data_IF_278258653970
#
_entry.id   IF_278258653970
#
_cell.length_a   1.000
_cell.length_b   1.000
_cell.length_c   1.000
_cell.angle_alpha   90.00
_cell.angle_beta   90.00
_cell.angle_gamma   90.00
#
_symmetry.space_group_name_H-M   'P 1'
#
loop_
_entity.id
_entity.type
_entity.pdbx_description
1 polymer ?
#
# COMPACT_ATOMS: atom_id res chain seq x y z
N UNK A 1 5.95 40.83 38.35
CA UNK A 1 5.65 39.90 38.01
C UNK A 1 5.36 39.21 36.54
N UNK A 2 6.44 39.01 36.15
CA UNK A 2 5.90 38.64 34.33
C UNK A 2 5.43 37.70 34.26
N UNK A 3 4.32 37.46 33.36
CA UNK A 3 3.89 36.10 32.89
C UNK A 3 4.04 35.63 31.25
N UNK A 4 5.13 35.20 31.41
CA UNK A 4 5.46 34.63 29.73
C UNK A 4 4.62 33.64 29.52
N UNK A 5 3.90 34.50 28.52
CA UNK A 5 2.49 33.34 27.75
C UNK A 5 3.49 32.50 26.80
N UNK A 6 3.41 31.27 26.39
CA UNK A 6 3.78 30.42 25.53
C UNK A 6 2.91 29.27 25.01
N UNK A 7 3.00 29.85 23.79
CA UNK A 7 2.21 28.25 22.89
C UNK A 7 3.03 26.91 22.54
N UNK A 8 2.18 26.40 22.73
CA UNK A 8 2.93 24.58 22.54
C UNK A 8 2.27 23.93 21.83
N UNK A 9 2.93 23.45 20.72
CA UNK A 9 2.22 22.54 19.57
C UNK A 9 3.05 21.35 19.43
N UNK A 10 2.53 20.52 19.30
CA UNK A 10 2.83 19.19 19.33
C UNK A 10 2.32 18.25 17.77
N UNK A 11 3.32 17.70 17.43
CA UNK A 11 3.08 17.24 16.27
C UNK A 11 3.53 15.54 16.18
N UNK A 12 2.99 15.07 16.16
CA UNK A 12 3.46 13.24 15.64
C UNK A 12 3.17 12.59 14.48
N UNK A 13 4.00 11.96 14.14
CA UNK A 13 4.57 11.44 12.71
C UNK A 13 4.59 10.44 12.86
N UNK A 14 3.70 9.23 12.74
CA UNK A 14 3.92 7.78 12.76
C UNK A 14 4.65 6.96 11.31
N UNK A 15 5.77 6.34 10.76
CA UNK A 15 5.90 5.84 10.28
C UNK A 15 6.10 4.53 10.22
N UNK A 16 5.29 3.66 9.63
CA UNK A 16 5.61 2.23 9.56
C UNK A 16 6.28 1.68 8.29
N UNK A 17 6.88 0.52 8.26
CA UNK A 17 7.74 0.34 7.12
C UNK A 17 8.20 -1.55 7.89
N UNK A 18 7.83 -2.42 6.51
CA UNK A 18 7.61 -3.51 6.52
C UNK A 18 8.29 -4.29 5.29
N UNK A 19 8.66 -5.44 5.77
CA UNK A 19 9.31 -6.23 4.58
C UNK A 19 8.03 -7.40 4.21
N UNK A 20 7.85 -7.86 3.67
CA UNK A 20 6.93 -8.42 3.05
C UNK A 20 6.98 -10.12 2.55
N UNK A 21 7.05 -11.01 2.86
CA UNK A 21 6.52 -12.55 1.85
C UNK A 21 5.12 -12.99 1.69
N UNK A 22 5.03 -12.77 0.49
CA UNK A 22 3.71 -13.11 0.11
C UNK A 22 3.17 -14.00 -1.11
N UNK A 23 2.27 -14.62 -0.74
CA UNK A 23 1.94 -15.97 -1.62
C UNK A 23 0.71 -16.06 -2.66
N UNK A 24 0.07 -15.41 -3.43
CA UNK A 24 -0.82 -15.40 -4.22
C UNK A 24 -1.44 -16.50 -5.18
N UNK A 25 -2.65 -16.76 -5.12
CA UNK A 25 -3.44 -17.20 -5.94
C UNK A 25 -4.61 -16.67 -6.35
N UNK A 26 -5.03 -17.01 -7.99
CA UNK A 26 -6.41 -16.60 -8.42
C UNK A 26 -6.53 -17.65 -9.16
N UNK A 27 -7.72 -17.39 -9.89
CA UNK A 27 -8.73 -18.16 -11.02
C UNK A 27 -9.15 -17.03 -11.33
N UNK A 28 -9.10 -17.03 -12.71
CA UNK A 28 -9.34 -16.06 -13.50
C UNK A 28 -10.22 -16.81 -14.96
N UNK A 29 -11.45 -15.82 -14.91
CA UNK A 29 -12.14 -15.83 -16.17
C UNK A 29 -12.33 -14.77 -17.38
N UNK A 30 -11.81 -15.44 -18.57
CA UNK A 30 -11.40 -14.46 -19.99
C UNK A 30 -12.65 -14.31 -20.47
N UNK A 31 -13.21 -13.54 -20.85
CA UNK A 31 -14.35 -13.44 -21.82
C UNK A 31 -13.61 -12.43 -23.00
N UNK A 32 -14.65 -13.29 -24.23
CA UNK A 32 -13.78 -12.65 -25.45
C UNK A 32 -12.52 -12.87 -25.50
N UNK A 33 -11.76 -13.85 -25.31
CA UNK A 33 -9.81 -14.06 -25.10
C UNK A 33 -9.54 -13.55 -26.38
N UNK A 34 -10.20 -14.49 -27.25
CA UNK A 34 -10.21 -14.36 -29.00
C UNK A 34 -9.73 -13.00 -29.77
N UNK A 35 -10.28 -11.86 -28.99
CA UNK A 35 -10.79 -10.46 -29.76
C UNK A 35 -9.50 -9.55 -29.26
N UNK A 36 -9.66 -8.30 -29.96
CA UNK A 36 -8.62 -7.20 -29.27
C UNK A 36 -9.01 -6.71 -28.01
N UNK A 37 -10.26 -6.69 -27.62
CA UNK A 37 -10.41 -6.45 -26.26
C UNK A 37 -10.77 -7.52 -25.37
N UNK A 38 -10.57 -7.76 -24.43
CA UNK A 38 -11.02 -9.38 -23.15
C UNK A 38 -11.46 -8.50 -22.01
N UNK A 39 -12.39 -9.40 -21.51
CA UNK A 39 -12.60 -9.04 -19.63
C UNK A 39 -12.36 -9.93 -18.87
N UNK A 40 -11.76 -9.69 -18.02
CA UNK A 40 -11.34 -10.73 -17.26
C UNK A 40 -11.66 -10.62 -15.89
N UNK A 41 -12.21 -11.80 -15.10
CA UNK A 41 -12.79 -11.76 -13.49
C UNK A 41 -12.83 -12.24 -12.86
N UNK A 42 -12.34 -12.60 -11.96
CA UNK A 42 -11.47 -14.06 -10.79
C UNK A 42 -12.10 -13.83 -9.63
N UNK A 43 -11.43 -14.65 -8.50
CA UNK A 43 -11.60 -14.88 -7.46
C UNK A 43 -9.65 -15.09 -6.93
N UNK A 44 -9.27 -14.45 -5.72
CA UNK A 44 -8.01 -14.78 -5.59
C UNK A 44 -7.97 -14.86 -3.88
N UNK A 45 -6.94 -15.60 -3.70
CA UNK A 45 -6.43 -15.35 -2.06
C UNK A 45 -4.98 -15.40 -1.90
N UNK A 46 -4.31 -14.49 -1.12
CA UNK A 46 -2.99 -14.46 -0.46
C UNK A 46 -2.91 -14.87 0.86
N UNK A 47 -1.95 -15.02 1.21
CA UNK A 47 -0.93 -15.26 2.43
C UNK A 47 -0.34 -15.16 2.40
N UNK A 48 0.36 -13.89 3.93
CA UNK A 48 1.72 -13.27 3.66
C UNK A 48 2.26 -13.27 5.46
N UNK A 49 3.27 -13.06 5.01
CA UNK A 49 3.99 -12.96 6.66
C UNK A 49 4.85 -11.26 6.70
N UNK A 50 4.63 -10.31 7.55
CA UNK A 50 5.60 -9.66 7.46
C UNK A 50 7.07 -9.99 8.30
N UNK A 51 8.13 -9.90 8.23
CA UNK A 51 9.56 -10.49 8.99
C UNK A 51 10.50 -9.75 9.75
N UNK A 52 10.09 -8.23 8.93
CA UNK A 52 10.69 -7.06 9.23
C UNK A 52 9.64 -6.01 9.50
N UNK A 53 9.55 -5.39 10.37
CA UNK A 53 8.90 -4.21 10.64
C UNK A 53 9.22 -3.38 11.63
N UNK A 54 9.09 -2.19 11.36
CA UNK A 54 9.84 -0.84 12.20
C UNK A 54 8.68 -0.03 12.15
N UNK A 55 8.34 0.85 13.52
CA UNK A 55 7.38 1.52 13.62
C UNK A 55 8.60 3.30 13.83
N UNK A 56 8.54 3.96 13.28
CA UNK A 56 9.14 4.72 14.11
C UNK A 56 8.07 6.14 14.14
N UNK A 57 8.28 6.38 15.61
CA UNK A 57 7.33 8.04 16.29
C UNK A 57 8.23 9.07 16.26
N UNK A 58 8.28 10.05 15.77
CA UNK A 58 8.65 11.50 15.71
C UNK A 58 7.69 12.45 16.28
N UNK A 59 8.26 12.60 16.94
CA UNK A 59 7.36 13.82 17.96
C UNK A 59 8.24 15.11 17.86
N UNK A 60 8.05 16.45 17.23
CA UNK A 60 8.36 17.73 17.04
C UNK A 60 7.36 18.51 18.23
N UNK A 61 8.01 18.81 18.85
CA UNK A 61 7.68 20.26 20.03
C UNK A 61 7.77 21.48 19.49
N UNK A 62 7.13 22.65 19.48
CA UNK A 62 7.17 23.93 18.94
C UNK A 62 6.87 24.76 20.05
N UNK A 63 7.89 25.16 20.84
CA UNK A 63 7.66 26.65 21.72
C UNK A 63 7.55 27.73 21.15
N UNK A 64 6.70 28.18 21.21
CA UNK A 64 6.48 30.06 20.33
C UNK A 64 6.46 30.63 21.62
N UNK A 65 7.32 31.29 22.25
CA UNK A 65 6.76 32.30 23.32
C UNK A 65 6.05 33.75 23.23
N UNK A 66 5.60 33.52 23.54
CA UNK A 66 4.27 35.10 23.00
C UNK A 66 5.02 36.66 23.48
N UNK A 67 6.28 37.42 22.71
CA UNK A 67 6.74 38.26 22.94
C UNK A 67 6.66 39.47 21.96
N UNK A 68 6.03 40.44 21.99
CA UNK A 68 5.71 41.61 21.01
C UNK A 68 7.22 42.09 20.83
N UNK A 69 8.36 41.80 21.13
CA UNK A 69 9.62 42.28 20.26
C UNK A 69 10.38 41.21 19.48
N UNK A 70 10.88 41.92 18.33
CA UNK A 70 11.25 40.96 16.95
C UNK A 70 12.59 40.18 17.87
N UNK A 71 12.70 38.77 18.18
CA UNK A 71 13.76 38.31 18.36
C UNK A 71 13.39 36.91 18.85
N UNK A 72 12.30 36.30 18.96
CA UNK A 72 12.22 34.82 19.47
C UNK A 72 12.51 33.77 19.29
N UNK A 73 13.39 33.32 19.63
CA UNK A 73 13.89 31.87 19.83
C UNK A 73 13.06 30.83 19.51
N UNK A 74 12.61 30.37 18.37
CA UNK A 74 11.78 29.21 17.97
C UNK A 74 12.59 27.70 18.66
N UNK A 75 12.00 27.30 20.03
CA UNK A 75 12.53 25.90 20.60
C UNK A 75 11.88 24.91 19.96
N UNK A 76 12.77 24.11 18.80
CA UNK A 76 12.08 22.68 18.03
C UNK A 76 13.06 21.79 19.46
N UNK A 77 12.30 20.91 19.78
CA UNK A 77 12.52 19.45 20.62
C UNK A 77 12.38 18.54 19.81
N UNK A 78 13.31 17.70 18.91
CA UNK A 78 12.70 16.54 18.14
C UNK A 78 13.12 14.96 18.75
N UNK A 79 11.97 14.80 19.09
CA UNK A 79 12.71 13.04 19.32
C UNK A 79 11.96 12.11 18.76
N UNK A 80 12.61 11.06 18.17
CA UNK A 80 12.55 10.04 17.59
C UNK A 80 12.85 8.61 18.41
N UNK A 81 11.48 7.90 18.23
CA UNK A 81 11.56 6.83 18.76
C UNK A 81 11.03 5.25 17.48
N UNK A 82 12.13 4.35 17.98
CA UNK A 82 11.78 3.10 16.69
C UNK A 82 11.63 2.41 17.59
N UNK A 83 10.28 1.08 16.88
CA UNK A 83 10.22 -0.14 17.95
C UNK A 83 10.14 -0.87 16.76
N UNK A 84 10.97 -2.36 17.04
CA UNK A 84 11.05 -3.62 16.32
C UNK A 84 9.50 -3.75 16.14
N UNK A 85 8.67 -4.40 14.76
CA UNK A 85 7.67 -5.10 15.79
C UNK A 85 7.67 -6.48 15.22
N UNK A 86 6.92 -7.84 15.95
CA UNK A 86 6.95 -8.64 15.46
C UNK A 86 6.01 -9.25 14.21
N UNK A 87 6.59 -10.20 13.88
CA UNK A 87 5.86 -10.95 12.67
C UNK A 87 4.50 -10.82 12.41
N UNK A 88 3.76 -10.37 11.79
CA UNK A 88 2.11 -10.30 11.48
C UNK A 88 2.12 -11.43 10.11
N UNK A 89 1.01 -11.99 10.48
CA UNK A 89 1.10 -13.10 9.74
C UNK A 89 -0.32 -12.31 9.35
N UNK A 90 -1.20 -12.93 7.71
CA UNK A 90 -2.07 -11.87 7.15
C UNK A 90 -2.33 -13.24 6.07
N UNK A 91 -3.79 -12.98 5.55
CA UNK A 91 -4.46 -13.34 4.60
C UNK A 91 -5.16 -12.58 4.00
N UNK A 92 -5.69 -12.37 2.49
CA UNK A 92 -6.81 -12.14 1.96
C UNK A 92 -7.51 -12.48 0.48
N UNK A 93 -8.35 -11.91 0.64
CA UNK A 93 -9.57 -12.19 -0.59
C UNK A 93 -9.90 -11.29 -1.38
N UNK A 94 -9.62 -11.39 -2.76
CA UNK A 94 -9.59 -10.34 -3.72
C UNK A 94 -10.33 -10.76 -4.85
N UNK A 95 -11.48 -10.02 -6.01
CA UNK A 95 -11.80 -10.14 -6.79
C UNK A 95 -11.22 -9.62 -8.14
N UNK A 96 -10.12 -9.90 -9.18
CA UNK A 96 -9.79 -9.77 -9.91
C UNK A 96 -10.69 -9.23 -11.26
N UNK A 97 -10.25 -7.83 -11.24
CA UNK A 97 -11.54 -7.25 -12.68
C UNK A 97 -10.42 -6.35 -13.47
N UNK A 98 -10.49 -6.85 -14.72
CA UNK A 98 -9.70 -6.19 -15.67
C UNK A 98 -10.12 -6.20 -17.11
N UNK A 99 -9.42 -5.47 -18.07
CA UNK A 99 -9.76 -5.59 -19.38
C UNK A 99 -8.41 -5.85 -19.93
N UNK A 100 -8.11 -6.24 -21.02
CA UNK A 100 -7.08 -6.69 -21.70
C UNK A 100 -7.16 -6.10 -22.69
N UNK A 101 -6.25 -5.62 -23.79
CA UNK A 101 -5.90 -4.72 -24.83
C UNK A 101 -4.70 -5.93 -25.47
N UNK A 102 -5.10 -5.94 -26.78
CA UNK A 102 -4.45 -6.95 -27.55
C UNK A 102 -3.43 -5.67 -28.26
N UNK A 103 -2.40 -5.97 -28.23
CA UNK A 103 -1.57 -4.60 -29.19
C UNK A 103 -1.24 -4.95 -30.72
N UNK A 104 -1.52 -6.04 -30.35
CA UNK A 104 -1.04 -6.42 -32.59
C UNK A 104 -2.19 -7.65 -33.23
N UNK A 105 -2.80 -7.21 -34.33
CA UNK A 105 -3.30 -8.04 -35.04
C UNK A 105 -2.84 -7.97 -36.41
N UNK A 106 -2.17 -7.62 -36.96
CA UNK A 106 -1.63 -7.81 -38.61
C UNK A 106 0.39 -8.12 -38.34
N UNK A 107 1.28 -7.57 -37.75
CA UNK A 107 2.36 -7.62 -37.08
C UNK A 107 2.92 -9.25 -36.12
N UNK A 108 3.77 -9.78 -36.53
CA UNK A 108 3.78 -10.97 -35.21
C UNK A 108 4.03 -10.44 -34.64
N UNK A 109 4.82 -9.88 -34.41
CA UNK A 109 5.89 -9.10 -33.26
C UNK A 109 5.08 -8.53 -31.88
N UNK A 110 3.81 -8.39 -32.47
CA UNK A 110 2.56 -7.40 -31.55
C UNK A 110 1.71 -8.61 -30.95
N UNK A 111 1.52 -9.47 -31.73
CA UNK A 111 0.50 -10.59 -31.31
C UNK A 111 0.68 -10.95 -29.74
N UNK A 112 1.85 -11.44 -29.43
CA UNK A 112 1.78 -11.64 -27.90
C UNK A 112 1.83 -10.46 -26.71
N UNK A 113 1.58 -9.45 -27.38
CA UNK A 113 1.89 -8.34 -26.11
C UNK A 113 0.36 -8.04 -25.78
N UNK A 114 0.20 -7.64 -24.67
CA UNK A 114 -1.43 -7.49 -24.28
C UNK A 114 -0.69 -6.40 -23.05
N UNK A 115 -1.56 -5.24 -23.40
CA UNK A 115 -1.90 -4.34 -22.18
C UNK A 115 -2.76 -4.36 -21.11
N UNK A 116 -2.87 -4.40 -20.03
CA UNK A 116 -4.35 -5.08 -19.04
C UNK A 116 -3.87 -3.86 -18.17
N UNK A 117 -5.53 -3.56 -17.58
CA UNK A 117 -5.57 -2.79 -16.76
C UNK A 117 -6.30 -3.55 -15.55
N UNK A 118 -6.31 -3.60 -14.19
CA UNK A 118 -7.15 -4.69 -13.22
C UNK A 118 -7.04 -3.64 -12.09
N UNK A 119 -8.63 -3.93 -11.92
CA UNK A 119 -8.53 -3.67 -10.63
C UNK A 119 -9.09 -4.45 -9.60
N UNK A 120 -8.29 -4.30 -8.44
CA UNK A 120 -8.79 -5.51 -7.35
C UNK A 120 -9.37 -5.43 -5.78
N UNK A 121 -10.52 -5.07 -5.55
CA UNK A 121 -11.21 -5.00 -4.61
C UNK A 121 -10.65 -5.99 -3.31
N UNK A 122 -10.40 -5.81 -2.25
CA UNK A 122 -9.06 -6.33 -1.75
C UNK A 122 -9.84 -6.15 -0.25
N UNK A 123 -10.33 -7.70 0.76
CA UNK A 123 -10.37 -8.37 2.07
C UNK A 123 -8.94 -8.05 2.52
N UNK A 124 -8.81 -8.03 3.92
CA UNK A 124 -7.69 -8.25 4.63
C UNK A 124 -8.37 -8.46 6.34
N UNK A 125 -7.34 -9.51 6.80
CA UNK A 125 -7.42 -9.99 7.94
C UNK A 125 -5.83 -10.18 8.22
N UNK A 126 -5.48 -9.40 9.21
CA UNK A 126 -4.00 -9.49 9.72
C UNK A 126 -4.51 -10.01 10.87
N UNK A 127 -3.49 -11.05 11.39
CA UNK A 127 -3.25 -11.00 12.95
C UNK A 127 -1.89 -9.96 13.56
N UNK A 128 -2.63 -9.47 14.53
CA UNK A 128 -1.60 -8.46 15.55
C UNK A 128 -1.17 -9.33 16.43
N UNK A 129 0.36 -9.23 16.91
CA UNK A 129 0.41 -10.17 18.16
C UNK A 129 -0.34 -8.92 19.14
N UNK A 130 -0.59 -10.28 20.50
CA UNK A 130 -1.56 -10.18 21.42
C UNK A 130 -2.97 -10.06 21.37
N UNK A 131 -3.57 -10.78 19.94
CA UNK A 131 -4.55 -11.83 19.72
C UNK A 131 -5.99 -11.11 19.04
N UNK A 132 -5.78 -9.66 18.61
CA UNK A 132 -6.21 -8.95 17.78
C UNK A 132 -6.33 -8.91 16.16
N UNK A 133 -7.20 -9.21 15.90
CA UNK A 133 -7.51 -10.04 14.32
C UNK A 133 -7.83 -8.53 13.73
N UNK A 134 -7.52 -7.49 12.52
CA UNK A 134 -7.55 -6.59 11.80
C UNK A 134 -8.57 -6.85 11.00
N UNK A 135 -9.44 -6.35 10.14
CA UNK A 135 -10.53 -6.44 8.97
C UNK A 135 -10.01 -5.14 8.47
N UNK A 136 -9.61 -5.44 7.42
CA UNK A 136 -9.52 -3.81 6.27
C UNK A 136 -9.85 -4.20 5.23
N UNK A 137 -10.08 -3.22 4.42
CA UNK A 137 -11.05 -3.21 3.06
C UNK A 137 -10.15 -2.71 2.24
N UNK A 138 -9.36 -2.90 1.30
CA UNK A 138 -8.73 -2.14 0.14
C UNK A 138 -9.12 -2.14 -1.38
N UNK A 139 -8.65 -1.69 -1.97
CA UNK A 139 -8.74 -1.80 -3.62
C UNK A 139 -7.26 -0.82 -4.23
N UNK A 140 -7.08 -2.12 -4.91
CA UNK A 140 -5.79 -1.91 -5.92
C UNK A 140 -6.34 -1.87 -7.05
N UNK A 141 -5.43 -1.16 -8.26
CA UNK A 141 -5.60 -0.62 -9.33
C UNK A 141 -4.05 -1.08 -9.65
N UNK A 142 -3.97 -1.24 -11.21
CA UNK A 142 -2.66 -2.02 -11.74
C UNK A 142 -3.10 -1.95 -13.06
N UNK A 143 -1.46 -1.33 -13.94
CA UNK A 143 -1.73 -1.29 -15.54
C UNK A 143 -0.43 -1.92 -15.53
N UNK A 144 -0.60 -2.91 -16.62
CA UNK A 144 0.58 -3.74 -16.92
C UNK A 144 0.61 -3.91 -18.68
N UNK A 145 1.86 -4.41 -18.82
CA UNK A 145 2.51 -5.05 -20.24
C UNK A 145 2.72 -6.61 -19.75
N UNK A 146 1.73 -7.34 -20.48
CA UNK A 146 2.08 -9.11 -20.40
C UNK A 146 2.31 -9.43 -21.65
N UNK A 147 3.28 -10.21 -21.97
CA UNK A 147 4.20 -11.23 -23.12
C UNK A 147 3.00 -13.04 -22.29
N UNK A 148 2.28 -13.07 -23.90
CA UNK A 148 1.76 -14.34 -23.49
C UNK A 148 2.75 -15.25 -24.88
N UNK A 149 3.28 -16.08 -24.21
CA UNK A 149 4.03 -17.14 -25.01
C UNK A 149 2.91 -18.21 -26.31
N UNK A 150 3.80 -18.33 -26.84
CA UNK A 150 2.43 -19.30 -28.32
C UNK A 150 3.05 -20.83 -27.82
N UNK A 151 1.44 -20.67 -27.78
CA UNK A 151 1.11 -22.66 -27.11
C UNK A 151 1.74 -22.98 -28.81
N UNK A 152 2.23 -24.08 -28.32
CA UNK A 152 2.60 -24.76 -29.29
C UNK A 152 1.50 -26.13 -29.31
#
# INVERSE_FOLDING_TARGET
>A
MYYVDSTISNYYNGNYSNDQLRLDAAYIFEVNAGKRWAFHAGLGLSIGMSYRSTTTLLTEEYIQPYSGYEGTSNTQNIESESYGNFMVMGGSAYIPLGINFKLGNKREFWKPFVIYNEFRPTIQLNSIPNNTVKFNVGFGSTLGLRYNLPSN
#
